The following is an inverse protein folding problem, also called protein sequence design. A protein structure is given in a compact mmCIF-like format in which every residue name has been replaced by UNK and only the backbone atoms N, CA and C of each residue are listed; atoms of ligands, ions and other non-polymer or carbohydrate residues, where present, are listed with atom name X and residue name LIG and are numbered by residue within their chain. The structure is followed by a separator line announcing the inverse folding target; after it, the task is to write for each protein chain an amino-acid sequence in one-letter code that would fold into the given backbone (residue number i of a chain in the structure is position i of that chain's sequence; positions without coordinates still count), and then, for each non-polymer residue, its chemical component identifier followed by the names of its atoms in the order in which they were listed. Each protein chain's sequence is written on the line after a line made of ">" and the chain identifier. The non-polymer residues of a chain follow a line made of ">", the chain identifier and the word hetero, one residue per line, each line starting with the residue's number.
data_IF_931240490782
#
_entry.id   IF_931240490782
#
_cell.length_a   1.000
_cell.length_b   1.000
_cell.length_c   1.000
_cell.angle_alpha   90.00
_cell.angle_beta   90.00
_cell.angle_gamma   90.00
#
_symmetry.space_group_name_H-M   'P 1'
#
loop_
_entity.id
_entity.type
_entity.pdbx_description
1 polymer ?
#
# COMPACT_ATOMS: atom_id res chain seq x y z
N UNK A 1 14.15 5.09 -22.47
CA UNK A 1 12.89 4.16 -22.67
C UNK A 1 12.59 3.30 -21.54
N UNK A 2 10.79 2.92 -21.18
CA UNK A 2 10.81 2.59 -20.47
C UNK A 2 10.77 0.20 -20.81
N UNK A 3 11.32 0.12 -22.13
CA UNK A 3 11.08 -1.16 -22.42
C UNK A 3 12.32 -1.99 -21.75
N UNK A 4 12.37 -1.86 -20.31
CA UNK A 4 13.31 -2.87 -20.00
C UNK A 4 13.27 -3.99 -18.93
N UNK A 5 13.85 -4.94 -19.23
CA UNK A 5 13.18 -6.06 -18.08
C UNK A 5 14.33 -5.66 -16.78
N UNK A 6 13.97 -5.67 -16.09
CA UNK A 6 14.45 -5.15 -14.41
C UNK A 6 13.54 -6.12 -13.34
N UNK A 7 14.52 -7.27 -13.14
CA UNK A 7 13.94 -8.24 -11.45
C UNK A 7 13.89 -7.45 -10.64
N UNK A 8 12.77 -7.39 -9.53
CA UNK A 8 13.31 -6.72 -8.25
C UNK A 8 13.79 -7.42 -7.58
N UNK A 9 15.10 -6.64 -7.06
CA UNK A 9 16.00 -7.43 -6.16
C UNK A 9 14.91 -8.17 -4.81
N UNK A 10 13.93 -7.92 -4.53
CA UNK A 10 13.30 -8.81 -3.24
C UNK A 10 12.49 -10.24 -4.36
N UNK A 11 12.40 -10.75 -5.44
CA UNK A 11 12.30 -11.75 -6.06
C UNK A 11 13.32 -12.65 -6.24
N UNK A 12 14.50 -12.28 -5.82
CA UNK A 12 15.98 -13.12 -6.42
C UNK A 12 17.10 -12.68 -5.00
N UNK A 13 16.18 -13.25 -3.45
CA UNK A 13 17.01 -13.35 -2.31
C UNK A 13 18.25 -14.67 -2.59
N UNK A 14 19.82 -14.24 -2.00
CA UNK A 14 20.57 -15.33 -2.29
C UNK A 14 20.66 -15.76 -3.48
N UNK A 15 20.14 -15.19 -4.83
CA UNK A 15 20.60 -15.31 -6.04
C UNK A 15 21.55 -14.64 -6.78
N UNK A 16 22.77 -14.86 -7.39
CA UNK A 16 23.79 -14.26 -8.03
C UNK A 16 23.10 -13.12 -9.08
N UNK A 17 23.43 -11.86 -8.24
CA UNK A 17 22.51 -10.71 -8.78
C UNK A 17 23.33 -10.51 -10.49
N UNK A 18 24.09 -11.08 -11.00
CA UNK A 18 24.67 -10.45 -12.02
C UNK A 18 23.48 -11.91 -13.31
N UNK A 19 23.13 -12.46 -13.05
CA UNK A 19 22.58 -13.52 -13.73
C UNK A 19 20.47 -12.42 -14.03
N UNK A 20 20.61 -11.30 -13.44
CA UNK A 20 19.49 -10.64 -13.14
C UNK A 20 19.29 -9.29 -13.69
N UNK A 21 20.63 -8.89 -14.20
CA UNK A 21 20.85 -7.28 -14.87
C UNK A 21 19.62 -7.06 -16.08
N UNK A 22 19.64 -5.98 -15.89
CA UNK A 22 18.44 -5.01 -16.10
C UNK A 22 19.09 -5.40 -17.64
N UNK A 23 17.89 -5.33 -19.10
CA UNK A 23 17.95 -5.67 -20.27
C UNK A 23 17.22 -5.16 -21.10
N UNK A 24 17.43 -4.73 -22.29
CA UNK A 24 16.57 -3.78 -22.97
C UNK A 24 15.75 -4.76 -23.61
N UNK A 25 14.59 -4.89 -24.20
CA UNK A 25 13.56 -5.20 -24.33
C UNK A 25 13.13 -5.31 -25.95
N UNK A 26 13.11 -3.66 -25.90
CA UNK A 26 13.47 -3.30 -27.75
C UNK A 26 14.98 -2.89 -28.19
N UNK A 27 15.35 -2.68 -28.86
CA UNK A 27 16.51 -1.73 -29.74
C UNK A 27 16.33 -0.04 -28.98
N UNK A 28 15.76 0.15 -29.06
CA UNK A 28 15.55 1.90 -28.28
C UNK A 28 15.82 2.29 -26.94
N UNK A 29 15.91 1.30 -26.26
CA UNK A 29 15.81 0.88 -25.41
C UNK A 29 17.10 0.45 -24.67
N UNK A 30 18.12 0.27 -25.84
CA UNK A 30 19.40 -0.55 -25.11
C UNK A 30 20.25 0.58 -24.48
N UNK A 31 20.63 1.90 -24.85
CA UNK A 31 20.94 3.14 -24.52
C UNK A 31 20.93 2.99 -23.16
N UNK A 32 19.65 3.23 -22.55
CA UNK A 32 18.97 3.50 -21.04
C UNK A 32 19.43 2.17 -20.33
N UNK A 33 19.57 0.74 -21.05
CA UNK A 33 20.00 -0.34 -20.52
C UNK A 33 21.16 -0.22 -19.89
N UNK A 34 22.22 0.53 -21.15
CA UNK A 34 23.40 0.67 -20.80
C UNK A 34 24.05 1.45 -19.90
N UNK A 35 23.18 2.71 -19.98
CA UNK A 35 23.02 3.70 -18.77
C UNK A 35 22.80 3.20 -17.63
N UNK A 36 22.05 2.57 -17.41
CA UNK A 36 21.64 1.98 -15.93
C UNK A 36 22.56 0.85 -14.97
N UNK A 37 23.28 -0.09 -16.38
CA UNK A 37 23.84 -0.91 -16.43
C UNK A 37 25.05 0.09 -15.64
N UNK A 38 25.79 0.92 -16.70
CA UNK A 38 27.20 1.86 -15.79
C UNK A 38 26.65 2.20 -14.54
N UNK A 39 25.22 2.87 -14.35
CA UNK A 39 25.54 3.48 -12.88
C UNK A 39 25.60 2.30 -11.75
N UNK A 40 24.83 1.49 -12.00
CA UNK A 40 24.69 0.58 -10.86
C UNK A 40 26.59 -0.45 -10.41
N UNK A 41 27.50 -0.63 -11.64
CA UNK A 41 28.58 -0.72 -11.25
C UNK A 41 29.35 0.39 -10.96
N UNK A 42 28.89 1.57 -11.09
CA UNK A 42 29.92 3.06 -10.67
C UNK A 42 28.98 3.25 -9.35
N UNK A 43 27.95 2.67 -8.79
CA UNK A 43 27.93 3.12 -7.09
C UNK A 43 28.65 1.47 -6.18
N UNK A 44 28.77 0.80 -7.29
CA UNK A 44 29.68 -0.79 -6.64
C UNK A 44 30.88 0.11 -6.12
N UNK A 45 31.57 0.72 -7.09
CA UNK A 45 32.90 1.30 -6.48
C UNK A 45 32.61 2.59 -5.48
N UNK A 46 31.89 3.27 -5.24
CA UNK A 46 31.14 4.37 -4.60
C UNK A 46 31.17 3.84 -3.47
N UNK A 47 30.03 3.29 -3.30
CA UNK A 47 29.66 2.39 -1.87
C UNK A 47 30.59 1.68 -1.69
N UNK A 48 31.28 1.27 -1.85
CA UNK A 48 32.56 0.25 -0.95
C UNK A 48 33.32 1.26 -0.52
N UNK A 49 33.50 2.34 -0.52
CA UNK A 49 34.60 2.88 0.08
C UNK A 49 33.70 4.37 0.67
N UNK A 50 32.54 4.13 0.46
CA UNK A 50 31.84 5.50 1.57
C UNK A 50 31.74 5.17 3.11
N UNK A 51 31.92 6.36 3.56
CA UNK A 51 31.85 6.45 5.19
C UNK A 51 31.16 6.00 5.95
N UNK A 52 29.85 6.22 5.46
CA UNK A 52 28.26 5.42 5.86
C UNK A 52 28.77 3.69 6.06
N UNK A 53 29.72 3.45 4.91
CA UNK A 53 29.21 1.81 5.28
C UNK A 53 30.32 1.42 6.47
N UNK A 54 31.68 2.01 6.17
CA UNK A 54 32.36 1.66 7.69
C UNK A 54 31.31 2.16 8.78
N UNK A 55 31.00 3.10 9.27
CA UNK A 55 30.16 3.23 10.78
C UNK A 55 28.90 2.14 10.35
N UNK A 56 28.19 1.40 9.57
CA UNK A 56 27.15 0.52 9.52
C UNK A 56 28.01 -0.78 9.56
N UNK A 57 29.35 -1.18 9.52
CA UNK A 57 29.96 -2.15 9.53
C UNK A 57 30.48 -1.94 11.20
N UNK A 58 30.59 -0.85 12.09
CA UNK A 58 31.10 -1.04 12.82
C UNK A 58 29.73 -0.93 14.17
N UNK A 59 28.60 -0.60 13.45
CA UNK A 59 27.14 -0.74 14.33
C UNK A 59 26.89 -2.42 14.33
N UNK A 60 27.87 -3.41 12.83
CA UNK A 60 27.59 -4.46 12.87
C UNK A 60 26.11 -4.84 11.87
N UNK A 61 25.91 -3.44 10.82
CA UNK A 61 25.08 -3.69 9.87
C UNK A 61 25.41 -4.01 8.70
N UNK A 62 24.80 -4.49 7.72
CA UNK A 62 25.19 -4.94 6.19
C UNK A 62 25.58 -3.81 5.54
N UNK A 63 26.35 -3.45 4.49
CA UNK A 63 26.66 -2.51 3.86
C UNK A 63 25.41 -2.15 2.73
N UNK A 64 25.52 -0.95 2.51
CA UNK A 64 25.13 -0.86 1.05
C UNK A 64 25.72 -0.96 -0.02
N UNK A 65 25.87 -2.25 -1.09
CA UNK A 65 26.78 -2.48 -2.11
C UNK A 65 26.30 -1.72 -3.52
N UNK A 66 25.15 -1.57 -4.01
CA UNK A 66 24.54 -1.36 -5.12
C UNK A 66 23.89 -0.53 -5.01
N UNK A 67 23.47 0.46 -5.63
CA UNK A 67 21.91 0.94 -6.42
C UNK A 67 21.31 -0.19 -7.49
N UNK A 68 19.77 -0.63 -7.28
CA UNK A 68 19.39 -1.87 -8.37
C UNK A 68 17.92 -0.65 -8.97
N UNK A 69 18.16 -0.43 -10.09
CA UNK A 69 16.93 0.21 -10.82
C UNK A 69 15.82 -1.00 -11.08
N UNK A 70 14.43 -1.03 -10.83
CA UNK A 70 13.58 -1.39 -11.26
C UNK A 70 12.70 -0.64 -11.04
N UNK A 71 11.35 -1.31 -11.47
CA UNK A 71 9.78 -1.22 -11.71
C UNK A 71 9.59 0.19 -12.58
N UNK A 72 11.00 0.61 -13.76
CA UNK A 72 10.75 1.73 -14.59
C UNK A 72 9.36 2.17 -15.93
N UNK A 73 8.89 2.95 -15.33
CA UNK A 73 7.32 3.57 -16.02
C UNK A 73 7.74 4.99 -16.27
N UNK A 74 6.87 5.13 -17.39
CA UNK A 74 6.15 6.69 -17.62
C UNK A 74 5.44 7.38 -16.46
N UNK A 75 5.44 8.34 -16.63
CA UNK A 75 4.43 9.54 -15.61
C UNK A 75 3.31 8.65 -15.85
N UNK A 76 2.38 8.22 -14.73
CA UNK A 76 0.79 8.04 -15.01
C UNK A 76 -0.06 9.29 -15.65
N UNK A 77 -0.71 8.78 -16.56
CA UNK A 77 -2.29 9.76 -16.55
C UNK A 77 -3.43 9.49 -16.02
N UNK A 78 -3.81 9.33 -14.64
CA UNK A 78 -4.36 9.12 -13.91
C UNK A 78 -5.01 10.88 -13.58
N UNK A 79 -6.64 10.50 -13.83
CA UNK A 79 -7.41 11.81 -12.65
C UNK A 79 -7.26 11.45 -11.02
N UNK A 80 -6.93 12.67 -10.54
CA UNK A 80 -7.36 12.79 -9.44
C UNK A 80 -8.64 11.94 -8.58
N UNK A 81 -8.22 11.79 -7.08
CA UNK A 81 -9.88 11.34 -6.84
C UNK A 81 -11.09 12.61 -6.38
N UNK A 82 -10.27 13.66 -6.66
CA UNK A 82 -11.05 14.89 -6.32
C UNK A 82 -11.78 15.25 -7.08
N UNK A 83 -11.06 15.31 -8.94
CA UNK A 83 -11.91 15.01 -9.89
C UNK A 83 -12.58 14.39 -10.29
N UNK A 84 -12.43 12.45 -10.24
CA UNK A 84 -13.41 11.81 -10.48
C UNK A 84 -14.40 11.59 -9.64
N UNK A 85 -14.22 11.99 -8.23
CA UNK A 85 -15.16 11.74 -7.17
C UNK A 85 -15.65 13.54 -6.95
N UNK A 86 -15.69 14.24 -7.22
CA UNK A 86 -16.03 15.73 -7.07
C UNK A 86 -17.37 16.20 -6.30
N UNK A 87 -18.05 15.30 -6.39
CA UNK A 87 -19.34 15.40 -5.21
C UNK A 87 -18.99 14.90 -4.08
N UNK A 88 -18.04 14.16 -3.61
CA UNK A 88 -17.87 13.49 -2.33
C UNK A 88 -16.56 13.69 -1.74
N UNK A 89 -15.51 13.94 -2.69
CA UNK A 89 -13.62 14.22 -2.31
C UNK A 89 -13.75 15.47 -2.71
N UNK A 90 -13.11 16.43 -1.64
CA UNK A 90 -12.87 17.66 -2.11
C UNK A 90 -11.46 17.48 -1.19
N UNK A 91 -11.33 16.78 -0.47
CA UNK A 91 -9.99 17.06 -0.31
C UNK A 91 -9.94 15.62 0.57
N UNK A 92 -8.60 15.21 0.50
CA UNK A 92 -7.98 13.93 0.73
C UNK A 92 -6.64 13.65 1.44
N UNK A 93 -6.40 12.59 1.98
CA UNK A 93 -4.91 12.49 2.66
C UNK A 93 -4.86 10.87 2.39
N UNK A 94 -3.29 10.90 2.26
CA UNK A 94 -2.61 9.51 2.18
C UNK A 94 -1.59 9.33 3.28
N UNK A 95 -1.44 8.42 4.19
CA UNK A 95 -0.85 7.79 5.51
C UNK A 95 -0.05 6.63 4.92
N UNK A 96 1.16 6.69 4.62
CA UNK A 96 2.14 5.40 4.28
C UNK A 96 3.26 5.83 4.81
N UNK A 97 4.33 4.40 4.88
CA UNK A 97 5.44 4.77 5.17
C UNK A 97 6.62 4.43 3.95
N UNK A 98 5.61 3.57 2.86
CA UNK A 98 6.13 3.17 1.52
C UNK A 98 5.89 4.81 0.38
N UNK A 99 6.87 4.69 -0.03
CA UNK A 99 7.17 5.89 -0.84
C UNK A 99 6.63 5.31 -2.34
N UNK A 100 6.61 4.60 -3.09
CA UNK A 100 5.35 4.36 -3.94
C UNK A 100 4.27 4.19 -3.70
N UNK A 101 3.28 4.14 -2.36
CA UNK A 101 2.15 4.64 -2.32
C UNK A 101 1.95 5.56 -2.18
N UNK A 102 2.92 6.51 -1.62
CA UNK A 102 3.06 7.88 -1.58
C UNK A 102 3.14 8.94 -2.90
N UNK A 103 3.75 8.10 -3.52
CA UNK A 103 3.44 8.59 -4.96
C UNK A 103 2.49 8.73 -5.64
N UNK A 104 2.09 7.02 -5.24
CA UNK A 104 0.79 7.04 -6.19
C UNK A 104 -0.60 8.00 -5.29
N UNK A 105 -0.57 8.00 -4.25
CA UNK A 105 -1.46 9.04 -3.24
C UNK A 105 -1.18 10.76 -3.81
N UNK A 106 -0.32 10.72 -4.03
CA UNK A 106 0.05 12.37 -4.36
C UNK A 106 -0.69 12.63 -6.24
N UNK A 107 -0.50 11.34 -7.18
CA UNK A 107 -0.71 11.58 -8.37
C UNK A 107 -2.71 11.40 -8.16
N UNK A 108 -3.13 10.78 -7.12
CA UNK A 108 -4.27 10.53 -6.82
C UNK A 108 -4.82 12.14 -6.38
N UNK A 109 -4.08 13.22 -6.28
CA UNK A 109 -4.63 14.16 -5.60
C UNK A 109 -4.42 14.56 -3.98
N UNK A 110 -3.74 13.44 -3.36
CA UNK A 110 -4.10 13.28 -1.82
C UNK A 110 -2.69 14.18 -1.62
N UNK A 111 -2.98 14.85 -0.49
CA UNK A 111 -1.86 15.34 0.70
C UNK A 111 -1.28 14.05 1.26
N UNK A 112 0.08 14.10 1.45
CA UNK A 112 1.05 13.39 2.80
C UNK A 112 0.97 13.15 3.98
N UNK A 113 0.45 12.39 4.59
CA UNK A 113 0.66 12.90 6.44
C UNK A 113 1.61 11.70 6.61
N UNK A 114 3.19 12.39 7.28
CA UNK A 114 3.93 12.04 8.14
C UNK A 114 3.74 10.89 9.05
N UNK A 115 3.98 10.10 9.64
CA UNK A 115 3.87 9.72 11.15
C UNK A 115 4.89 9.24 12.20
N UNK A 116 5.26 10.30 12.46
CA UNK A 116 6.90 9.81 13.82
C UNK A 116 6.71 8.25 13.75
N UNK A 117 7.62 7.42 13.92
CA UNK A 117 7.47 5.97 14.02
C UNK A 117 7.03 5.10 13.16
N UNK A 118 6.38 5.75 11.75
CA UNK A 118 6.19 4.84 10.86
C UNK A 118 7.31 4.32 10.15
N UNK A 119 6.64 2.82 10.07
CA UNK A 119 7.48 2.08 9.00
C UNK A 119 7.08 1.39 7.82
N UNK A 120 7.93 0.75 6.80
CA UNK A 120 7.41 -0.38 6.33
C UNK A 120 7.08 -1.71 6.23
N UNK A 121 8.11 -1.66 7.80
CA UNK A 121 7.90 -3.35 8.38
C UNK A 121 6.94 -3.46 9.71
N UNK A 122 7.15 -4.84 10.51
CA UNK A 122 6.28 -5.18 11.49
C UNK A 122 5.94 -4.19 12.99
N UNK A 123 7.20 -3.45 12.88
CA UNK A 123 7.26 -2.55 14.13
C UNK A 123 6.70 -0.94 13.79
N UNK A 124 6.05 -1.26 12.94
CA UNK A 124 5.52 0.40 12.41
C UNK A 124 4.82 0.53 13.92
N UNK A 125 4.32 2.22 13.90
CA UNK A 125 3.45 2.93 14.77
C UNK A 125 1.91 2.59 14.03
N UNK A 126 1.47 1.64 14.52
CA UNK A 126 -0.34 1.11 13.87
C UNK A 126 -0.96 2.07 14.96
N UNK A 127 -0.89 2.28 15.82
CA UNK A 127 -1.47 3.66 16.66
C UNK A 127 -1.67 4.85 15.80
N UNK A 128 -0.09 5.45 16.07
CA UNK A 128 0.28 6.41 15.28
C UNK A 128 -0.45 6.52 14.02
N UNK A 129 -0.75 5.93 13.02
CA UNK A 129 -1.15 6.31 12.05
C UNK A 129 -2.75 5.76 11.80
N UNK A 130 -3.24 5.12 13.04
CA UNK A 130 -4.62 5.24 12.97
C UNK A 130 -5.11 6.85 13.77
N UNK A 131 -4.25 7.55 14.78
CA UNK A 131 -4.63 8.81 15.06
C UNK A 131 -4.67 9.67 14.05
N UNK A 132 -3.49 9.77 13.41
CA UNK A 132 -3.27 10.22 12.04
C UNK A 132 -4.61 10.23 11.13
N UNK A 133 -5.36 9.18 10.81
CA UNK A 133 -6.57 9.11 9.90
C UNK A 133 -7.50 9.70 10.78
N UNK A 134 -7.76 9.73 11.96
CA UNK A 134 -9.09 10.49 12.92
C UNK A 134 -8.56 11.73 12.58
N UNK A 135 -7.47 12.03 12.74
CA UNK A 135 -6.92 13.53 12.70
C UNK A 135 -7.33 14.22 11.64
N UNK A 136 -6.75 13.31 10.61
CA UNK A 136 -7.70 14.03 8.86
C UNK A 136 -8.83 14.17 8.67
N UNK A 137 -9.68 13.01 8.67
CA UNK A 137 -11.04 12.88 8.91
C UNK A 137 -11.38 14.08 9.53
N UNK A 138 -11.21 14.93 10.13
CA UNK A 138 -12.01 16.31 10.48
C UNK A 138 -11.58 16.77 10.03
N UNK A 139 -10.71 17.08 8.50
CA UNK A 139 -10.68 18.34 7.36
C UNK A 139 -10.91 17.84 6.26
N UNK A 140 -9.98 16.44 6.10
CA UNK A 140 -10.21 15.74 4.98
C UNK A 140 -11.80 14.93 4.24
N UNK A 141 -12.28 14.91 3.32
CA UNK A 141 -13.41 14.02 3.00
C UNK A 141 -13.11 12.47 3.08
N UNK A 142 -11.72 11.97 2.69
CA UNK A 142 -11.19 10.82 2.30
C UNK A 142 -9.91 10.55 2.79
N UNK A 143 -9.72 9.98 3.22
CA UNK A 143 -8.00 8.94 3.92
C UNK A 143 -7.83 7.59 3.33
N UNK A 144 -6.69 7.61 2.65
CA UNK A 144 -6.18 6.51 2.47
C UNK A 144 -5.17 6.01 3.54
N UNK A 145 -5.31 4.80 4.50
CA UNK A 145 -4.13 4.27 5.45
C UNK A 145 -4.25 3.45 4.84
N UNK A 146 -2.40 2.96 4.73
CA UNK A 146 -1.28 1.96 3.95
C UNK A 146 -0.64 1.03 4.92
N UNK A 147 -0.91 -0.19 5.25
CA UNK A 147 -0.10 -0.83 6.18
C UNK A 147 1.12 -1.63 5.56
N UNK A 148 2.02 -1.93 5.43
CA UNK A 148 3.02 -2.96 4.62
C UNK A 148 3.17 -4.25 5.66
N UNK A 149 3.36 -4.29 6.74
CA UNK A 149 3.65 -5.08 7.79
C UNK A 149 3.41 -6.29 7.12
N UNK A 150 2.06 -6.64 6.69
CA UNK A 150 1.78 -8.31 6.02
C UNK A 150 2.32 -9.05 5.34
N UNK A 151 2.56 -7.60 4.51
CA UNK A 151 3.26 -8.25 3.59
C UNK A 151 4.78 -8.51 3.33
N UNK A 152 5.20 -7.78 3.89
CA UNK A 152 7.10 -7.92 4.29
C UNK A 152 6.98 -8.74 5.28
N UNK A 153 6.31 -9.45 5.98
CA UNK A 153 6.29 -10.77 6.74
C UNK A 153 5.83 -12.15 5.89
N UNK A 154 5.18 -12.02 4.40
CA UNK A 154 4.83 -12.46 3.85
C UNK A 154 5.82 -12.90 2.64
N UNK A 155 6.94 -12.17 2.58
CA UNK A 155 8.08 -12.54 2.01
C UNK A 155 9.17 -13.24 2.68
N UNK A 156 9.16 -13.00 3.78
CA UNK A 156 10.18 -13.14 4.91
C UNK A 156 9.77 -14.76 5.34
N UNK A 157 8.22 -15.18 4.75
CA UNK A 157 8.03 -16.67 4.76
C UNK A 157 7.64 -16.65 6.47
N UNK A 158 7.60 -16.03 7.51
CA UNK A 158 7.57 -16.20 8.76
C UNK A 158 5.70 -15.49 8.97
N UNK A 159 4.99 -17.24 9.14
CA UNK A 159 3.91 -17.06 9.32
C UNK A 159 3.19 -16.27 10.65
N UNK A 160 3.71 -16.77 11.80
CA UNK A 160 4.03 -16.33 12.96
C UNK A 160 3.72 -14.75 12.92
N UNK A 161 4.79 -14.15 12.67
CA UNK A 161 5.12 -12.58 12.54
C UNK A 161 3.69 -12.34 11.44
N UNK A 162 3.62 -12.90 10.55
CA UNK A 162 2.74 -11.91 9.30
C UNK A 162 1.03 -12.16 10.04
N UNK A 163 0.25 -13.35 11.01
CA UNK A 163 -0.44 -13.15 11.87
C UNK A 163 -0.62 -12.21 12.84
N UNK A 164 0.33 -11.75 13.47
CA UNK A 164 0.92 -10.84 14.33
C UNK A 164 0.57 -9.40 13.94
N UNK A 165 0.95 -9.07 12.43
CA UNK A 165 0.96 -8.21 12.04
C UNK A 165 -0.69 -7.75 11.73
N UNK A 166 -1.39 -8.93 10.96
CA UNK A 166 -2.71 -8.80 11.10
C UNK A 166 -3.78 -8.50 11.95
N UNK A 167 -3.29 -9.31 13.64
CA UNK A 167 -4.02 -9.02 14.56
C UNK A 167 -3.53 -7.37 15.21
N UNK A 168 -2.36 -7.18 14.70
CA UNK A 168 -2.24 -5.59 15.18
C UNK A 168 -2.69 -4.67 14.52
N UNK A 169 -3.09 -4.81 13.05
CA UNK A 169 -4.04 -4.01 12.13
C UNK A 169 -5.08 -3.84 12.86
N UNK A 170 -5.76 -5.04 13.07
CA UNK A 170 -6.90 -5.06 13.55
C UNK A 170 -7.27 -4.33 15.11
N UNK A 171 -6.55 -4.58 15.55
CA UNK A 171 -6.28 -4.25 17.19
C UNK A 171 -5.86 -2.33 17.20
N UNK A 172 -4.89 -2.42 16.64
CA UNK A 172 -4.70 -1.15 16.66
C UNK A 172 -4.80 0.12 15.69
N UNK A 173 -5.22 -0.45 14.81
CA UNK A 173 -6.39 0.25 13.29
C UNK A 173 -7.68 0.04 12.91
N UNK A 174 -7.78 -0.57 13.25
CA UNK A 174 -9.30 -1.10 12.46
C UNK A 174 -10.52 -0.99 13.78
N UNK A 175 -10.09 -1.48 14.82
CA UNK A 175 -11.13 -1.30 16.12
C UNK A 175 -11.19 0.06 16.26
N UNK A 176 -10.00 0.65 16.73
CA UNK A 176 -10.31 1.72 17.67
C UNK A 176 -10.61 3.05 16.44
N UNK A 177 -10.23 2.97 15.07
CA UNK A 177 -11.11 3.79 14.07
C UNK A 177 -12.96 3.47 13.88
N UNK A 178 -13.16 2.31 13.87
CA UNK A 178 -14.51 1.91 13.82
C UNK A 178 -15.33 2.62 15.01
N UNK A 179 -14.78 2.17 16.29
CA UNK A 179 -14.90 3.00 17.69
C UNK A 179 -15.43 4.05 17.31
N UNK A 180 -14.06 4.90 16.92
CA UNK A 180 -14.25 6.31 17.12
C UNK A 180 -14.85 6.55 16.05
N UNK A 181 -15.22 6.18 14.88
CA UNK A 181 -15.77 6.71 13.68
C UNK A 181 -17.67 6.75 14.23
N UNK A 182 -18.19 5.86 14.57
CA UNK A 182 -19.17 5.09 15.17
C UNK A 182 -19.98 6.28 15.92
N UNK A 183 -18.88 7.06 16.88
CA UNK A 183 -19.74 8.25 17.58
C UNK A 183 -19.64 9.49 16.81
N UNK A 184 -18.94 9.56 15.87
CA UNK A 184 -19.61 10.63 15.02
C UNK A 184 -20.70 11.28 14.50
N UNK A 185 -20.94 12.25 14.44
CA UNK A 185 -22.33 13.15 14.01
C UNK A 185 -22.27 12.96 12.47
N UNK A 186 -21.21 13.18 11.56
CA UNK A 186 -21.14 12.94 10.62
C UNK A 186 -20.81 11.78 9.82
N UNK A 187 -21.37 10.73 8.86
CA UNK A 187 -21.27 9.74 9.00
C UNK A 187 -19.94 9.34 8.30
N UNK A 188 -19.25 8.12 8.56
CA UNK A 188 -18.05 7.58 7.82
C UNK A 188 -18.20 6.35 7.27
N UNK A 189 -17.80 5.98 6.29
CA UNK A 189 -17.67 4.99 5.66
C UNK A 189 -16.13 4.66 5.61
N UNK A 190 -16.33 3.46 6.18
CA UNK A 190 -14.71 2.23 6.50
C UNK A 190 -14.72 1.36 5.68
N UNK A 191 -13.52 1.05 4.57
CA UNK A 191 -13.28 0.09 3.78
C UNK A 191 -11.54 -0.46 4.37
N UNK A 192 -11.60 -1.99 4.15
CA UNK A 192 -10.94 -2.45 4.76
C UNK A 192 -10.34 -3.68 3.81
N UNK A 193 -9.54 -3.75 3.06
CA UNK A 193 -9.03 -4.43 1.78
C UNK A 193 -7.73 -4.77 1.97
N UNK A 194 -6.76 -5.89 1.71
CA UNK A 194 -5.40 -6.06 1.09
C UNK A 194 -5.30 -5.42 -0.39
N UNK A 195 -4.54 -5.40 -0.57
CA UNK A 195 -4.12 -5.10 -2.04
C UNK A 195 -3.79 -6.07 -2.71
N UNK A 196 -2.89 -7.38 -2.16
CA UNK A 196 -2.86 -8.31 -3.30
C UNK A 196 -2.56 -9.17 -2.30
N UNK A 197 -2.40 -10.77 -2.53
CA UNK A 197 -2.24 -12.18 -1.65
C UNK A 197 -0.63 -12.15 -1.89
N UNK A 198 -0.21 -12.33 -0.40
CA UNK A 198 1.29 -12.57 -0.39
C UNK A 198 1.96 -14.11 0.32
N UNK A 199 1.58 -15.18 0.07
CA UNK A 199 1.54 -16.23 0.39
C UNK A 199 2.86 -16.56 0.94
N UNK A 200 2.79 -17.18 2.12
CA UNK A 200 3.63 -17.52 3.28
C UNK A 200 5.05 -18.36 1.90
N UNK A 201 4.52 -19.62 1.30
CA UNK A 201 4.91 -20.68 0.93
C UNK A 201 5.56 -19.97 -0.44
N UNK A 202 5.39 -19.20 -0.99
CA UNK A 202 5.54 -18.47 -1.87
C UNK A 202 6.77 -17.23 -2.33
N UNK A 203 6.56 -16.29 -1.14
CA UNK A 203 6.94 -15.55 -0.67
C UNK A 203 7.27 -14.23 -1.94
N UNK A 204 6.30 -14.25 -2.29
CA UNK A 204 5.66 -13.52 -3.47
C UNK A 204 4.51 -12.94 -3.78
N UNK A 205 4.01 -12.02 -4.62
CA UNK A 205 2.82 -11.74 -4.71
C UNK A 205 2.36 -12.74 -5.77
N UNK A 206 0.77 -13.12 -5.66
CA UNK A 206 0.07 -14.03 -6.42
C UNK A 206 -1.10 -12.78 -7.00
N UNK A 207 -2.09 -13.32 -7.53
CA UNK A 207 -3.06 -12.94 -8.36
C UNK A 207 -4.36 -13.09 -8.24
N UNK A 208 -4.58 -13.85 -7.50
CA UNK A 208 -6.08 -14.41 -6.61
C UNK A 208 -7.03 -12.86 -6.07
N UNK A 209 -8.08 -13.46 -6.07
CA UNK A 209 -9.04 -12.30 -5.81
C UNK A 209 -8.38 -11.95 -4.01
N UNK A 210 -8.78 -11.02 -3.60
CA UNK A 210 -8.47 -10.34 -2.27
C UNK A 210 -9.80 -10.28 -1.70
N UNK A 211 -10.33 -10.21 -0.26
CA UNK A 211 -11.44 -10.37 0.43
C UNK A 211 -11.38 -8.58 0.77
N UNK A 212 -12.48 -7.55 0.71
CA UNK A 212 -12.84 -6.70 1.14
C UNK A 212 -14.26 -6.58 2.06
N UNK A 213 -14.14 -5.67 2.45
CA UNK A 213 -15.19 -5.29 3.62
C UNK A 213 -15.72 -3.75 3.32
N UNK A 214 -17.07 -3.36 3.32
CA UNK A 214 -17.01 -2.06 3.37
C UNK A 214 -18.05 -1.92 5.09
N UNK A 215 -17.87 -0.94 5.35
CA UNK A 215 -19.01 -1.11 7.21
C UNK A 215 -19.09 0.93 7.00
N UNK A 216 -20.29 1.04 6.69
CA UNK A 216 -21.31 2.26 6.87
C UNK A 216 -22.16 2.42 7.99
N UNK A 217 -22.15 3.52 8.91
CA UNK A 217 -23.48 3.48 9.79
C UNK A 217 -24.67 3.61 8.83
N UNK A 218 -25.35 2.75 9.62
CA UNK A 218 -26.84 2.23 9.35
C UNK A 218 -27.32 1.23 8.07
N UNK A 219 -25.80 0.63 7.56
CA UNK A 219 -25.91 -0.29 6.60
C UNK A 219 -26.34 -1.69 7.49
N UNK A 220 -27.43 -2.18 6.16
CA UNK A 220 -27.75 -3.71 6.71
C UNK A 220 -26.09 -4.53 6.45
N UNK A 221 -25.86 -5.32 7.44
CA UNK A 221 -25.00 -6.26 7.07
C UNK A 221 -25.80 -7.51 5.97
N UNK A 222 -24.46 -7.87 5.27
CA UNK A 222 -24.95 -9.43 4.62
C UNK A 222 -24.46 -10.43 5.90
N UNK A 223 -24.59 -11.63 4.86
CA UNK A 223 -24.68 -13.17 5.64
C UNK A 223 -23.30 -13.50 6.21
N UNK A 224 -21.75 -12.96 6.05
CA UNK A 224 -20.96 -12.89 5.77
C UNK A 224 -20.40 -12.42 7.08
N UNK A 225 -19.85 -13.69 7.81
CA UNK A 225 -19.50 -13.13 9.82
C UNK A 225 -17.89 -13.12 9.75
N UNK A 226 -17.11 -13.77 8.21
CA UNK A 226 -15.87 -13.88 8.87
C UNK A 226 -15.18 -12.42 7.77
N UNK A 227 -13.81 -12.30 7.63
CA UNK A 227 -13.26 -11.72 6.98
C UNK A 227 -11.82 -12.55 6.15
N UNK A 228 -12.10 -13.35 5.16
CA UNK A 228 -11.11 -14.22 4.75
C UNK A 228 -11.62 -14.64 3.31
N UNK A 229 -10.91 -15.00 2.61
CA UNK A 229 -10.88 -15.01 1.46
C UNK A 229 -11.80 -15.96 0.65
N UNK A 230 -12.21 -17.57 1.50
CA UNK A 230 -13.55 -18.08 1.69
C UNK A 230 -15.14 -17.70 1.67
N UNK A 231 -14.84 -16.92 2.65
CA UNK A 231 -16.27 -16.44 3.04
C UNK A 231 -16.88 -15.04 2.12
N UNK A 232 -15.67 -14.14 2.09
CA UNK A 232 -15.99 -12.70 1.20
C UNK A 232 -16.56 -13.82 -0.22
N UNK A 233 -16.64 -15.13 -0.52
CA UNK A 233 -16.84 -15.38 -1.80
C UNK A 233 -18.61 -15.51 -1.52
N UNK A 234 -19.36 -15.31 -0.46
CA UNK A 234 -20.58 -15.21 0.01
C UNK A 234 -20.75 -14.21 -0.13
N UNK A 235 -19.99 -12.94 -0.38
CA UNK A 235 -20.53 -11.54 0.23
C UNK A 235 -21.32 -11.22 -0.77
N UNK A 236 -22.03 -9.81 -0.85
CA UNK A 236 -23.33 -9.23 -1.24
C UNK A 236 -22.53 -8.36 -2.73
N UNK A 237 -21.23 -8.39 -2.62
CA UNK A 237 -20.68 -7.26 -3.68
C UNK A 237 -20.18 -7.90 -4.95
N UNK A 238 -20.08 -9.49 -4.60
CA UNK A 238 -19.80 -10.43 -5.29
C UNK A 238 -18.29 -10.19 -6.18
N UNK A 239 -17.53 -10.57 -6.79
CA UNK A 239 -16.07 -10.43 -7.40
C UNK A 239 -16.26 -8.93 -8.28
N UNK A 240 -15.38 -7.94 -7.75
CA UNK A 240 -15.33 -6.50 -8.27
C UNK A 240 -13.85 -7.00 -9.10
N UNK A 241 -13.61 -6.03 -10.21
CA UNK A 241 -12.60 -5.55 -11.15
C UNK A 241 -12.09 -4.50 -11.22
N UNK A 242 -10.70 -4.00 -11.55
CA UNK A 242 -10.44 -2.69 -11.80
C UNK A 242 -10.98 -1.86 -11.03
N UNK A 243 -11.17 -0.65 -11.56
CA UNK A 243 -11.98 0.35 -10.35
C UNK A 243 -13.36 0.06 -9.76
N UNK A 244 -14.23 -1.11 -10.29
CA UNK A 244 -15.57 -1.24 -9.81
C UNK A 244 -15.46 -1.05 -8.06
N UNK A 245 -14.26 -1.23 -7.55
CA UNK A 245 -14.60 -1.38 -5.75
C UNK A 245 -14.42 0.05 -5.30
N UNK A 246 -13.86 1.03 -6.09
CA UNK A 246 -14.03 2.53 -5.24
C UNK A 246 -14.82 3.15 -5.87
N UNK A 247 -15.82 2.77 -7.09
CA UNK A 247 -16.74 2.95 -7.13
C UNK A 247 -18.33 2.66 -6.45
N UNK A 248 -17.87 1.04 -6.24
CA UNK A 248 -18.53 0.61 -4.36
C UNK A 248 -18.84 1.55 -3.11
N UNK A 249 -17.88 1.46 -3.05
CA UNK A 249 -17.31 2.50 -2.20
C UNK A 249 -18.13 3.64 -1.93
N UNK A 250 -18.04 4.46 -2.84
CA UNK A 250 -18.80 5.63 -2.96
C UNK A 250 -19.61 6.05 -3.50
N UNK A 251 -20.52 4.85 -4.13
CA UNK A 251 -22.17 4.73 -4.16
C UNK A 251 -22.51 4.40 -2.64
N UNK A 252 -22.16 3.72 -1.89
CA UNK A 252 -22.84 3.42 -0.44
C UNK A 252 -22.77 4.89 0.32
N UNK A 253 -21.67 5.59 0.22
CA UNK A 253 -22.56 6.58 0.90
C UNK A 253 -23.02 7.85 0.49
N UNK A 254 -23.38 7.45 -1.36
CA UNK A 254 -24.34 8.40 -2.00
C UNK A 254 -26.04 8.02 -1.46
N UNK A 255 -25.92 6.80 -1.58
CA UNK A 255 -27.38 6.14 -0.63
C UNK A 255 -27.92 6.11 0.33
N UNK A 256 -27.02 7.05 1.38
CA UNK A 256 -27.69 7.33 2.90
C UNK A 256 -29.08 8.14 2.97
N UNK A 257 -29.20 8.12 3.94
CA UNK A 257 -30.49 9.29 3.95
C UNK A 257 -29.75 10.36 4.78
N UNK A 258 -29.85 11.61 3.83
CA UNK A 258 -29.59 13.13 4.54
C UNK A 258 -30.49 13.27 5.55
N UNK A 259 -29.96 13.49 6.34
CA UNK A 259 -30.55 14.05 7.68
C UNK A 259 -31.68 15.33 8.01
N UNK A 260 -32.32 15.69 6.82
CA UNK A 260 -33.16 16.45 6.89
C UNK A 260 -35.14 15.89 6.73
N UNK A 261 -34.90 14.46 6.42
CA UNK A 261 -36.42 14.05 6.06
C UNK A 261 -36.89 12.85 7.36
N UNK A 262 -36.39 14.00 8.77
CA UNK A 262 -36.94 13.05 10.22
C UNK A 262 -37.28 14.83 10.60
N UNK A 263 -38.72 14.92 10.19
CA UNK A 263 -39.92 15.73 10.62
C UNK A 263 -41.33 14.62 11.04
#
# INVERSE_FOLDING_TARGET
>A
NKHLHCTPPHDIPGKPWREYMLRAETPEAEETAQLLTELIYKSQVLLKYHPLNAQRAEQGMDPVSSIWPWGGGYRPQMAPLTETFASQIHRGAVITAVDLIRGIGRYAGLRTIDVPGATGLWDTDYAGKARAALEALRTDDFVYLHVEAADEAGHDGDLALKLQCIENIDRHITGPILDAVSEWQEPVAVALLPDHPTPIDLRTHTAEPIPFAIWYPGIEADAVTSFDEDAAQGGCYGLLEGDQFIHAFMQEQSSSPQPSEIY
#
